data_IF_952525814385
#
_entry.id   IF_952525814385
#
_cell.length_a   1.000
_cell.length_b   1.000
_cell.length_c   1.000
_cell.angle_alpha   90.00
_cell.angle_beta   90.00
_cell.angle_gamma   90.00
#
_symmetry.space_group_name_H-M   'P 1'
#
loop_
_entity.id
_entity.type
_entity.pdbx_description
1 polymer ?
#
# COMPACT_ATOMS: atom_id res chain seq x y z
N UNK A 1 -30.64 3.78 -7.65
CA UNK A 1 -29.49 2.90 -8.33
C UNK A 1 -28.40 3.65 -7.91
N UNK A 2 -28.20 5.25 -8.00
CA UNK A 2 -27.26 5.79 -7.81
C UNK A 2 -26.33 5.72 -6.09
N UNK A 3 -27.45 5.28 -5.22
CA UNK A 3 -26.90 5.32 -3.78
C UNK A 3 -26.52 4.50 -3.10
N UNK A 4 -26.47 3.39 -3.55
CA UNK A 4 -25.86 1.99 -2.72
C UNK A 4 -24.39 1.88 -2.99
N UNK A 5 -23.86 2.64 -5.05
CA UNK A 5 -22.81 2.82 -4.78
C UNK A 5 -21.68 4.25 -3.96
N UNK A 6 -22.32 4.93 -3.39
CA UNK A 6 -21.94 5.65 -2.20
C UNK A 6 -21.53 4.57 -0.93
N UNK A 7 -22.60 3.95 -0.68
CA UNK A 7 -22.43 3.32 0.71
C UNK A 7 -20.92 2.63 0.44
N UNK A 8 -21.29 1.45 -0.52
CA UNK A 8 -20.29 0.86 -0.94
C UNK A 8 -18.56 1.45 -1.03
N UNK A 9 -18.53 2.41 -1.12
CA UNK A 9 -17.20 3.22 -1.62
C UNK A 9 -17.10 3.90 -0.06
N UNK A 10 -18.11 3.77 1.11
CA UNK A 10 -17.92 4.71 2.00
C UNK A 10 -16.48 4.26 2.91
N UNK A 11 -15.34 4.57 3.19
CA UNK A 11 -14.49 3.84 3.93
C UNK A 11 -14.44 3.93 5.32
N UNK A 12 -14.71 2.74 5.50
CA UNK A 12 -14.82 2.15 7.08
C UNK A 12 -14.01 2.32 7.87
N UNK A 13 -12.91 1.95 7.05
CA UNK A 13 -11.12 1.91 8.08
C UNK A 13 -10.50 2.39 7.55
N UNK A 14 -9.21 3.28 7.67
CA UNK A 14 -7.94 3.23 6.98
C UNK A 14 -7.18 2.78 7.45
N UNK A 15 -5.82 1.97 7.56
CA UNK A 15 -4.51 0.98 8.30
C UNK A 15 -3.86 2.60 8.22
N UNK A 16 -3.41 2.69 8.95
CA UNK A 16 -2.13 3.70 9.29
C UNK A 16 -0.67 3.11 8.61
N UNK A 17 0.04 3.18 7.71
CA UNK A 17 1.62 2.83 7.29
C UNK A 17 2.38 2.88 8.47
N UNK A 18 2.64 1.86 9.03
CA UNK A 18 3.42 1.03 10.17
C UNK A 18 5.29 1.76 10.12
N UNK A 19 5.97 2.15 9.25
CA UNK A 19 6.96 2.32 8.81
C UNK A 19 7.60 2.77 7.48
N UNK A 20 8.74 3.97 7.65
CA UNK A 20 9.02 4.69 6.69
C UNK A 20 8.88 6.13 6.08
N UNK A 21 7.34 6.78 6.68
CA UNK A 21 7.24 7.78 5.92
C UNK A 21 8.08 8.93 6.75
N UNK A 22 8.87 8.95 8.04
CA UNK A 22 9.62 10.34 8.21
C UNK A 22 11.06 10.17 7.34
N UNK A 23 11.21 8.71 7.27
CA UNK A 23 12.44 8.82 6.37
C UNK A 23 12.17 9.06 4.60
N UNK A 24 11.04 8.97 4.33
CA UNK A 24 10.57 8.96 2.92
C UNK A 24 10.33 10.54 2.95
N UNK A 25 9.72 11.25 4.01
CA UNK A 25 9.61 13.14 3.56
C UNK A 25 11.23 13.46 3.65
N UNK A 26 11.97 13.23 4.62
CA UNK A 26 13.16 13.63 4.23
C UNK A 26 13.89 12.97 3.18
N UNK A 27 13.72 12.38 2.80
CA UNK A 27 14.58 11.95 0.95
C UNK A 27 13.69 12.78 -0.16
N UNK A 28 12.47 13.06 0.31
CA UNK A 28 11.78 14.06 -0.47
C UNK A 28 11.79 15.29 -0.49
N UNK A 29 12.62 15.57 0.93
CA UNK A 29 13.09 17.23 1.17
C UNK A 29 14.06 17.45 0.58
N UNK A 30 15.43 16.36 0.78
CA UNK A 30 16.76 16.86 0.41
C UNK A 30 16.60 17.08 -1.05
N UNK A 31 15.99 15.47 -2.04
CA UNK A 31 15.41 15.81 -3.55
C UNK A 31 14.60 16.67 -4.19
N UNK A 32 13.98 17.95 -3.02
CA UNK A 32 13.27 18.91 -3.99
C UNK A 32 14.50 19.72 -3.39
N UNK A 33 15.21 20.20 -2.52
CA UNK A 33 16.44 20.70 -2.05
C UNK A 33 17.68 20.92 -3.19
N UNK A 34 17.68 19.70 -3.05
CA UNK A 34 19.04 19.50 -4.82
C UNK A 34 18.39 20.02 -6.18
N UNK A 35 16.85 19.87 -6.10
CA UNK A 35 16.08 20.65 -7.38
C UNK A 35 16.13 21.58 -7.42
N UNK A 36 15.51 22.43 -6.69
CA UNK A 36 15.69 23.40 -6.15
C UNK A 36 17.31 24.40 -6.74
N UNK A 37 17.84 24.07 -5.81
CA UNK A 37 19.24 24.37 -5.94
C UNK A 37 20.23 24.13 -7.70
N UNK A 38 19.17 22.94 -8.07
CA UNK A 38 19.80 23.22 -9.49
C UNK A 38 19.07 23.91 -10.71
N UNK A 39 18.28 24.34 -10.12
CA UNK A 39 17.53 25.44 -10.76
C UNK A 39 18.02 26.56 -10.45
N UNK A 40 17.87 26.95 -9.56
CA UNK A 40 18.69 28.25 -9.11
C UNK A 40 19.70 28.45 -9.31
N UNK A 41 21.01 27.65 -9.43
CA UNK A 41 22.51 27.40 -9.84
C UNK A 41 22.68 27.19 -10.59
N UNK A 42 21.77 26.59 -11.78
CA UNK A 42 21.60 26.36 -13.13
C UNK A 42 22.95 26.82 -14.13
N UNK A 43 23.24 28.49 -13.78
CA UNK A 43 24.19 29.52 -14.46
C UNK A 43 25.55 29.37 -14.02
N UNK A 44 25.26 28.70 -12.83
CA UNK A 44 26.72 28.92 -12.03
C UNK A 44 27.41 27.66 -12.52
N UNK A 45 26.79 27.05 -13.21
CA UNK A 45 27.40 25.31 -13.52
C UNK A 45 27.16 24.54 -12.07
N UNK A 46 26.39 24.46 -11.47
CA UNK A 46 25.41 22.75 -11.29
C UNK A 46 24.79 21.90 -11.79
N UNK A 47 25.75 20.99 -11.63
CA UNK A 47 25.60 19.52 -12.82
C UNK A 47 24.42 19.08 -12.52
N UNK A 48 23.74 19.22 -13.61
CA UNK A 48 22.11 19.37 -14.11
C UNK A 48 21.54 17.85 -13.99
N UNK A 49 22.64 16.38 -14.18
CA UNK A 49 22.66 15.13 -13.24
C UNK A 49 22.04 15.15 -12.38
N UNK A 50 22.51 15.74 -11.20
CA UNK A 50 22.58 15.90 -10.26
C UNK A 50 21.35 16.55 -9.58
N UNK A 51 20.49 17.26 -9.98
CA UNK A 51 19.14 17.77 -9.95
C UNK A 51 18.32 16.99 -11.02
N UNK A 52 18.58 16.52 -11.87
CA UNK A 52 17.68 15.59 -12.27
C UNK A 52 17.85 13.95 -11.50
N UNK A 53 18.91 13.32 -10.94
CA UNK A 53 18.99 12.59 -9.84
C UNK A 53 18.25 12.48 -8.89
N UNK A 54 18.35 14.08 -8.29
CA UNK A 54 17.65 14.32 -7.14
C UNK A 54 16.21 13.89 -7.23
N UNK A 55 15.52 14.82 -8.27
CA UNK A 55 13.69 14.54 -9.33
C UNK A 55 13.60 13.13 -9.06
N UNK A 56 14.40 12.48 -10.01
CA UNK A 56 14.29 10.93 -9.93
C UNK A 56 13.61 10.04 -8.34
N UNK A 57 15.24 10.57 -7.85
CA UNK A 57 14.72 9.61 -6.22
C UNK A 57 14.24 10.59 -5.98
N UNK A 58 13.58 11.29 -5.13
CA UNK A 58 12.39 12.32 -5.07
C UNK A 58 11.20 11.49 -5.20
N UNK A 59 10.52 11.43 -6.28
CA UNK A 59 9.61 11.01 -7.15
C UNK A 59 9.41 8.98 -6.54
N UNK A 60 10.52 8.58 -6.68
CA UNK A 60 10.67 7.02 -6.25
C UNK A 60 10.51 6.71 -4.64
N UNK A 61 11.13 7.89 -3.72
CA UNK A 61 10.80 8.00 -2.50
C UNK A 61 9.15 8.34 -1.97
N UNK A 62 8.15 9.03 -2.68
CA UNK A 62 7.10 9.35 -3.00
C UNK A 62 6.50 8.37 -3.12
N UNK A 63 6.66 7.98 -4.60
CA UNK A 63 5.85 6.58 -4.84
C UNK A 63 5.99 5.26 -3.66
N UNK A 64 7.18 4.80 -3.19
CA UNK A 64 7.26 3.98 -3.00
C UNK A 64 6.71 4.02 -1.08
N UNK A 65 6.99 5.65 -0.65
CA UNK A 65 7.30 5.49 0.45
C UNK A 65 5.68 6.28 1.59
N UNK A 66 5.33 7.26 1.00
CA UNK A 66 4.34 8.35 0.94
C UNK A 66 3.31 7.79 0.39
N UNK A 67 3.45 6.97 -1.15
CA UNK A 67 2.19 6.97 -1.49
C UNK A 67 1.25 5.29 -1.33
N UNK A 68 1.62 4.01 -0.79
CA UNK A 68 1.28 3.09 -0.52
C UNK A 68 0.40 3.24 0.46
N UNK A 69 -1.49 2.92 0.48
CA UNK A 69 -2.16 3.43 0.84
C UNK A 69 -3.16 2.13 1.24
N UNK A 70 -3.71 1.89 2.51
CA UNK A 70 -4.51 0.36 2.61
C UNK A 70 -5.60 0.91 3.55
N UNK A 71 -6.66 0.52 2.89
CA UNK A 71 -8.14 1.11 3.33
C UNK A 71 -9.24 0.06 3.50
N UNK A 72 -10.10 -0.48 3.80
CA UNK A 72 -11.29 -0.87 3.65
C UNK A 72 -12.48 0.01 3.57
N UNK A 73 -13.17 -0.62 3.07
CA UNK A 73 -14.83 0.39 2.22
C UNK A 73 -15.77 -0.90 3.17
N UNK A 74 -16.55 -1.06 3.06
CA UNK A 74 -17.96 -1.81 3.41
C UNK A 74 -17.86 -3.15 2.88
N UNK A 75 -17.59 -3.31 1.50
CA UNK A 75 -17.29 -4.27 0.49
C UNK A 75 -16.03 -4.76 -0.19
N UNK A 76 -15.30 -3.87 -0.05
CA UNK A 76 -13.73 -3.71 -0.78
C UNK A 76 -12.79 -3.53 -0.04
N UNK A 77 -11.52 -4.47 0.19
CA UNK A 77 -10.53 -4.24 0.30
C UNK A 77 -9.40 -3.27 -0.36
N UNK A 78 -9.15 -1.97 -0.47
CA UNK A 78 -8.62 -1.46 -0.91
C UNK A 78 -6.94 -1.32 -0.69
N UNK A 79 -6.06 -1.87 -1.85
CA UNK A 79 -4.60 -1.99 -1.50
C UNK A 79 -4.18 -0.79 -2.65
N UNK A 80 -3.54 0.48 -2.12
CA UNK A 80 -3.07 0.79 -3.51
C UNK A 80 -1.39 0.58 -2.73
N UNK A 81 -0.68 0.29 -4.39
CA UNK A 81 0.45 0.34 -4.51
C UNK A 81 1.49 1.17 -4.91
N UNK A 82 2.52 0.81 -5.15
CA UNK A 82 3.20 2.28 -5.81
C UNK A 82 2.34 2.30 -7.77
N UNK A 83 1.94 1.37 -8.30
CA UNK A 83 1.87 1.81 -9.19
C UNK A 83 0.04 1.45 -9.82
N UNK A 84 -0.14 0.42 -8.81
CA UNK A 84 -1.31 -0.24 -8.97
C UNK A 84 -2.42 0.38 -7.81
N UNK A 85 -3.58 0.08 -7.87
CA UNK A 85 -4.60 0.04 -6.62
C UNK A 85 -5.53 -1.15 -7.10
N UNK A 86 -5.42 -1.73 -5.90
CA UNK A 86 -6.45 -3.17 -6.17
C UNK A 86 -7.54 -3.11 -5.08
N UNK A 87 -8.37 -3.29 -6.03
CA UNK A 87 -9.65 -3.52 -4.96
C UNK A 87 -10.12 -5.18 -4.89
N UNK A 88 -10.54 -5.35 -3.84
CA UNK A 88 -10.65 -6.95 -3.49
C UNK A 88 -12.12 -6.85 -2.79
N UNK A 89 -12.77 -7.67 -3.14
CA UNK A 89 -13.94 -7.96 -2.57
C UNK A 89 -13.88 -8.51 -1.26
N UNK A 90 -14.20 -8.53 -0.13
CA UNK A 90 -13.88 -8.52 1.31
C UNK A 90 -14.36 -9.90 1.06
N UNK A 91 -15.69 -10.33 0.79
CA UNK A 91 -16.33 -11.96 0.87
C UNK A 91 -15.78 -12.64 0.06
N UNK A 92 -14.37 -12.21 -0.93
CA UNK A 92 -13.79 -12.73 -1.90
C UNK A 92 -12.24 -13.45 -1.40
N UNK A 93 -11.92 -12.80 -0.59
CA UNK A 93 -10.70 -12.85 0.71
C UNK A 93 -10.87 -14.24 0.72
N UNK A 94 -10.16 -15.20 0.34
CA UNK A 94 -9.86 -16.93 0.64
C UNK A 94 -8.71 -16.89 1.74
N UNK A 95 -7.76 -16.41 1.94
CA UNK A 95 -6.75 -16.68 2.79
C UNK A 95 -5.89 -15.04 3.17
N UNK A 96 -5.74 -14.54 4.56
CA UNK A 96 -5.00 -13.74 4.65
C UNK A 96 -3.98 -13.49 5.39
N UNK A 97 -2.64 -13.07 6.08
CA UNK A 97 -1.70 -13.76 6.50
C UNK A 97 -0.38 -11.93 6.78
N UNK A 98 -0.75 -11.31 8.30
CA UNK A 98 -0.07 -10.34 7.83
C UNK A 98 1.87 -11.06 8.45
N UNK A 99 2.60 -11.08 7.60
CA UNK A 99 3.95 -11.59 7.80
C UNK A 99 4.65 -9.98 8.36
N UNK A 100 5.96 -9.61 7.50
CA UNK A 100 6.70 -8.83 6.58
C UNK A 100 5.71 -7.75 6.26
N UNK A 101 4.61 -8.44 5.57
CA UNK A 101 3.98 -7.51 4.54
C UNK A 101 2.43 -8.48 4.52
N UNK A 102 1.39 -7.65 4.50
CA UNK A 102 -0.08 -7.75 3.77
C UNK A 102 -0.27 -8.59 2.89
N UNK A 103 -0.22 -10.06 3.20
CA UNK A 103 -0.32 -10.69 2.02
C UNK A 103 -2.06 -11.04 2.28
N UNK A 104 -2.69 -11.13 0.87
CA UNK A 104 -4.24 -11.23 0.93
C UNK A 104 -4.58 -12.48 -0.33
N UNK A 105 -4.89 -13.50 -0.33
CA UNK A 105 -5.15 -14.39 -1.59
C UNK A 105 -6.89 -14.34 -1.93
N UNK A 106 -6.90 -13.96 -3.40
CA UNK A 106 -7.87 -13.96 -3.80
C UNK A 106 -8.28 -14.33 -5.38
N UNK A 107 -9.38 -15.12 -5.26
CA UNK A 107 -9.10 -15.47 -6.68
C UNK A 107 -8.12 -16.03 -7.05
N UNK A 108 -7.58 -16.97 -6.56
CA UNK A 108 -6.35 -18.07 -6.72
C UNK A 108 -4.66 -17.03 -6.70
N UNK A 109 -5.36 -15.52 -6.61
CA UNK A 109 -3.76 -15.06 -7.09
C UNK A 109 -3.25 -14.32 -5.39
N UNK A 110 -1.94 -14.23 -5.36
CA UNK A 110 -1.75 -13.74 -3.83
C UNK A 110 -1.28 -11.80 -4.02
N UNK A 111 -1.60 -11.19 -3.62
CA UNK A 111 -2.23 -9.88 -3.30
C UNK A 111 -0.77 -9.20 -1.88
N UNK A 112 -0.17 -8.28 -2.45
CA UNK A 112 1.00 -7.95 -1.35
C UNK A 112 0.50 -6.77 -0.97
N UNK A 113 0.66 -6.11 0.08
CA UNK A 113 0.63 -4.80 0.66
C UNK A 113 1.40 -4.33 1.27
N UNK A 114 2.29 -3.09 1.20
CA UNK A 114 3.70 -3.19 2.21
C UNK A 114 2.83 -1.78 2.99
N UNK A 115 1.74 -1.69 3.50
CA UNK A 115 1.15 -0.12 4.08
C UNK A 115 1.26 -1.03 5.69
N UNK A 116 0.63 -2.23 5.72
CA UNK A 116 1.01 -2.86 7.10
C UNK A 116 1.96 -3.84 7.04
N UNK A 117 3.10 -3.78 7.98
CA UNK A 117 4.15 -5.10 7.93
C UNK A 117 5.04 -4.50 9.35
N UNK A 118 4.95 -6.03 9.79
CA UNK A 118 5.96 -6.22 11.05
C UNK A 118 7.27 -5.29 10.66
N UNK A 119 7.65 -4.51 11.92
CA UNK A 119 8.73 -3.72 11.46
C UNK A 119 9.69 -4.73 11.38
N UNK A 120 11.20 -4.96 10.93
CA UNK A 120 12.09 -6.22 10.52
C UNK A 120 12.44 -6.53 12.53
N UNK A 121 12.93 -5.85 12.71
CA UNK A 121 13.40 -5.80 14.41
C UNK A 121 12.63 -6.20 15.68
N UNK A 122 11.00 -6.75 15.16
CA UNK A 122 9.83 -7.06 15.80
C UNK A 122 9.36 -8.35 15.09
N UNK A 123 10.02 -8.49 14.01
CA UNK A 123 9.41 -10.08 13.77
C UNK A 123 10.66 -10.93 14.27
N UNK A 124 11.70 -10.27 14.43
CA UNK A 124 12.89 -11.43 14.88
C UNK A 124 12.98 -11.81 16.12
N UNK A 125 11.69 -11.05 16.99
CA UNK A 125 11.64 -11.34 18.25
C UNK A 125 10.27 -12.21 18.59
N UNK A 126 9.17 -12.21 17.25
CA UNK A 126 8.04 -12.62 17.92
C UNK A 126 8.18 -14.83 17.28
N UNK A 127 9.16 -14.94 16.56
CA UNK A 127 9.41 -16.31 16.61
C UNK A 127 9.54 -17.41 17.82
N UNK A 128 8.63 -16.57 19.28
CA UNK A 128 9.08 -17.43 20.29
C UNK A 128 7.65 -17.79 21.02
N UNK A 129 6.60 -17.18 20.75
CA UNK A 129 4.90 -17.65 21.48
C UNK A 129 4.16 -18.01 20.59
N UNK A 130 3.81 -19.26 19.69
CA UNK A 130 2.90 -19.32 19.37
C UNK A 130 1.86 -20.28 20.60
N UNK A 131 1.04 -19.51 21.29
CA UNK A 131 0.28 -20.03 22.29
C UNK A 131 -1.00 -19.38 22.23
N UNK A 132 -1.80 -20.35 22.39
CA UNK A 132 -3.12 -20.05 21.96
C UNK A 132 -3.74 -19.46 23.18
N UNK A 133 -5.07 -18.29 22.78
CA UNK A 133 -5.84 -17.45 23.31
C UNK A 133 -5.34 -15.66 23.19
N UNK A 134 -5.94 -15.39 22.24
CA UNK A 134 -5.83 -14.15 21.80
C UNK A 134 -6.97 -12.94 21.28
N UNK A 135 -7.97 -12.84 22.34
CA UNK A 135 -8.77 -11.43 21.93
C UNK A 135 -8.03 -10.51 22.19
N UNK A 136 -8.35 -9.03 21.62
CA UNK A 136 -7.64 -7.95 21.93
C UNK A 136 -6.81 -7.67 23.53
N UNK A 137 -5.55 -7.40 23.23
CA UNK A 137 -5.12 -7.15 24.60
C UNK A 137 -4.65 -5.83 24.44
N UNK A 138 -4.93 -4.77 26.11
CA UNK A 138 -4.07 -3.56 25.84
C UNK A 138 -2.51 -3.70 25.97
N UNK A 139 -2.02 -3.09 24.91
CA UNK A 139 -1.02 -3.21 24.60
C UNK A 139 -0.31 -4.30 23.24
N UNK A 140 -1.18 -4.86 22.40
CA UNK A 140 -0.39 -5.39 21.15
C UNK A 140 -0.39 -4.57 20.22
N UNK A 141 0.78 -4.86 19.24
CA UNK A 141 1.10 -4.33 18.59
C UNK A 141 0.26 -4.28 17.05
N UNK A 142 0.20 -2.80 16.79
CA UNK A 142 -0.61 -2.53 15.66
C UNK A 142 -1.09 -3.42 14.78
N UNK A 143 -0.08 -4.23 14.22
CA UNK A 143 0.26 -5.26 12.99
C UNK A 143 -0.69 -6.29 13.64
N UNK A 144 -0.63 -6.61 14.63
CA UNK A 144 -1.54 -7.86 15.08
C UNK A 144 -3.14 -7.23 15.22
N UNK A 145 -3.48 -6.22 15.81
CA UNK A 145 -4.53 -5.19 16.38
C UNK A 145 -5.65 -5.11 14.63
N UNK A 146 -4.70 -4.74 13.53
CA UNK A 146 -4.78 -5.04 12.05
C UNK A 146 -5.38 -6.09 11.85
N UNK A 147 -4.66 -7.13 11.95
CA UNK A 147 -5.06 -8.66 11.25
C UNK A 147 -6.19 -9.02 12.24
N UNK A 148 -6.16 -8.58 13.28
CA UNK A 148 -7.09 -9.17 13.90
C UNK A 148 -8.84 -8.60 13.68
N UNK A 149 -8.60 -7.29 13.49
CA UNK A 149 -9.44 -6.27 13.04
C UNK A 149 -10.11 -6.43 11.26
N UNK A 150 -9.13 -6.58 10.54
CA UNK A 150 -9.29 -7.24 9.63
C UNK A 150 -9.82 -8.71 8.96
N UNK A 151 -9.91 -9.54 9.75
CA UNK A 151 -10.32 -11.03 10.48
C UNK A 151 -11.92 -10.85 10.49
N UNK A 152 -12.09 -9.88 11.16
CA UNK A 152 -13.64 -9.61 11.64
C UNK A 152 -14.47 -8.64 10.33
N UNK A 153 -13.53 -7.94 9.39
CA UNK A 153 -14.22 -7.15 8.49
C UNK A 153 -14.29 -7.96 7.51
N UNK A 154 -13.42 -9.50 7.00
CA UNK A 154 -13.50 -10.32 6.20
C UNK A 154 -14.75 -11.23 6.44
N UNK A 155 -14.93 -11.70 8.06
CA UNK A 155 -15.59 -12.64 8.23
C UNK A 155 -17.55 -11.62 8.78
N UNK A 156 -17.31 -10.36 8.56
CA UNK A 156 -18.68 -9.57 8.82
C UNK A 156 -19.14 -9.61 7.04
N UNK A 157 -18.15 -8.91 6.25
CA UNK A 157 -18.54 -9.22 4.66
C UNK A 157 -19.16 -10.25 4.46
N UNK A 158 -18.61 -11.65 4.90
CA UNK A 158 -18.99 -13.43 4.29
C UNK A 158 -20.06 -13.56 4.59
N UNK A 159 -20.43 -12.96 6.38
CA UNK A 159 -22.04 -13.14 6.71
C UNK A 159 -22.63 -12.54 6.06
N UNK A 160 -22.47 -11.05 6.03
CA UNK A 160 -23.20 -10.42 4.93
C UNK A 160 -24.02 -10.68 3.46
N UNK A 161 -23.03 -11.16 2.88
CA UNK A 161 -22.54 -11.99 1.54
C UNK A 161 -23.91 -13.70 1.29
N UNK A 162 -23.91 -13.98 3.11
CA UNK A 162 -24.01 -15.18 2.73
C UNK A 162 -23.40 -16.49 2.61
N UNK A 163 -21.65 -16.32 1.97
CA UNK A 163 -21.12 -17.01 1.58
C UNK A 163 -19.84 -17.73 2.56
N UNK A 164 -19.86 -19.24 2.52
CA UNK A 164 -19.07 -19.87 3.31
C UNK A 164 -17.41 -20.12 3.14
N UNK A 165 -16.74 -19.87 4.23
CA UNK A 165 -15.01 -19.85 3.55
C UNK A 165 -14.71 -21.08 2.62
N UNK A 166 -13.73 -20.92 1.79
CA UNK A 166 -13.75 -22.06 0.82
C UNK A 166 -14.86 -22.56 0.00
N UNK A 167 -15.76 -21.94 0.14
CA UNK A 167 -16.88 -22.70 -1.01
C UNK A 167 -16.69 -22.21 -2.12
N UNK A 168 -17.25 -23.06 -3.34
CA UNK A 168 -17.89 -22.82 -4.60
C UNK A 168 -18.39 -21.40 -4.88
N UNK A 169 -19.30 -21.00 -3.58
CA UNK A 169 -20.36 -19.58 -4.47
C UNK A 169 -19.10 -18.56 -3.87
N UNK A 170 -18.26 -18.98 -2.75
CA UNK A 170 -16.97 -17.75 -2.96
C UNK A 170 -16.17 -17.68 -4.37
N UNK A 171 -16.11 -18.69 -5.22
CA UNK A 171 -14.82 -18.43 -6.14
C UNK A 171 -15.96 -18.27 -7.35
N UNK A 172 -17.30 -18.26 -7.20
CA UNK A 172 -18.02 -18.02 -8.11
C UNK A 172 -18.36 -16.41 -7.99
N UNK A 173 -18.00 -15.85 -6.54
CA UNK A 173 -18.67 -14.53 -6.63
C UNK A 173 -18.19 -13.40 -7.74
N UNK A 174 -18.53 -12.43 -8.40
CA UNK A 174 -18.67 -11.74 -9.27
C UNK A 174 -17.60 -10.61 -9.60
N UNK A 175 -16.96 -10.43 -10.14
CA UNK A 175 -15.39 -9.45 -9.92
C UNK A 175 -14.84 -9.15 -8.50
N UNK A 176 -14.16 -10.74 -8.27
CA UNK A 176 -13.65 -11.03 -6.91
C UNK A 176 -12.63 -9.59 -7.01
N UNK A 177 -12.00 -9.37 -7.84
CA UNK A 177 -10.74 -8.31 -8.00
C UNK A 177 -10.94 -7.17 -9.11
N UNK A 178 -11.26 -6.41 -8.89
CA UNK A 178 -10.79 -5.00 -9.80
C UNK A 178 -9.15 -4.79 -9.79
N UNK A 179 -8.63 -4.13 -10.67
CA UNK A 179 -7.37 -3.53 -11.05
C UNK A 179 -7.51 -1.98 -11.68
N UNK A 180 -7.35 -1.50 -10.99
CA UNK A 180 -6.82 0.04 -11.77
C UNK A 180 -5.39 0.25 -11.52
N UNK A 181 -4.61 0.93 -12.92
CA UNK A 181 -3.50 1.39 -13.36
C UNK A 181 -3.57 2.59 -12.91
N UNK A 182 -2.60 3.11 -11.70
CA UNK A 182 -1.96 4.71 -11.73
C UNK A 182 -1.02 5.02 -12.32
N UNK A 183 -1.13 5.68 -13.62
CA UNK A 183 -0.86 6.37 -14.73
C UNK A 183 -0.15 7.58 -14.39
N UNK A 184 -0.31 8.11 -12.93
CA UNK A 184 0.38 9.75 -12.81
C UNK A 184 1.80 8.53 -12.39
N UNK A 185 2.11 7.74 -11.34
CA UNK A 185 3.53 7.47 -10.59
C UNK A 185 4.48 7.28 -11.42
N UNK A 186 3.33 6.11 -12.69
CA UNK A 186 4.61 5.79 -13.89
C UNK A 186 5.08 6.84 -14.93
N UNK A 187 4.11 7.67 -15.13
CA UNK A 187 4.58 8.76 -15.73
C UNK A 187 5.63 9.56 -15.24
N UNK A 188 5.20 9.85 -14.09
CA UNK A 188 6.38 10.28 -13.71
C UNK A 188 7.77 10.46 -13.14
N UNK A 189 8.14 8.86 -12.78
CA UNK A 189 9.33 8.11 -12.89
C UNK A 189 9.68 8.00 -14.75
N UNK A 190 8.84 8.07 -15.56
CA UNK A 190 9.52 7.92 -16.62
C UNK A 190 9.75 8.99 -17.31
N UNK A 191 9.16 10.51 -17.02
CA UNK A 191 9.80 11.87 -17.09
C UNK A 191 11.13 11.86 -16.53
N UNK A 192 11.10 11.92 -14.67
CA UNK A 192 12.12 11.84 -14.26
C UNK A 192 13.29 10.97 -14.91
N UNK A 193 13.37 9.87 -14.75
CA UNK A 193 14.18 8.96 -15.53
C UNK A 193 14.59 10.00 -16.91
N UNK A 194 14.10 10.13 -18.27
CA UNK A 194 14.33 10.70 -19.51
C UNK A 194 15.11 11.68 -19.01
N UNK A 195 14.54 13.03 -17.95
CA UNK A 195 15.23 13.96 -17.70
C UNK A 195 16.66 13.68 -17.33
N UNK A 196 17.02 12.58 -16.59
CA UNK A 196 18.18 12.22 -16.26
C UNK A 196 19.19 11.68 -16.98
N UNK A 197 18.70 10.78 -17.54
CA UNK A 197 19.21 10.33 -19.17
C UNK A 197 19.71 11.70 -19.98
N UNK A 198 18.82 12.89 -20.61
CA UNK A 198 19.42 13.89 -21.15
C UNK A 198 20.63 14.54 -19.89
N UNK A 199 20.04 15.00 -19.30
CA UNK A 199 21.54 15.66 -18.22
C UNK A 199 22.76 14.65 -18.53
N UNK A 200 22.88 13.73 -18.35
CA UNK A 200 24.31 12.84 -18.76
C UNK A 200 24.79 13.22 -19.86
N UNK A 201 24.13 13.64 -21.06
CA UNK A 201 24.56 14.49 -22.51
C UNK A 201 24.65 15.59 -22.57
N UNK A 202 24.30 16.05 -21.84
CA UNK A 202 24.34 18.24 -21.61
C UNK A 202 25.80 18.46 -21.28
#
# INVERSE_FOLDING_TARGET
MARLQHDADAVVERFQPTSGRISGWLTVGLSAALVVAGVAYLDDGFPAWVAAGGLLVGVLAWAAMLRPALWVTEEHLVMRNLADTVHIRLAAVEEMAVRQVLAVRAADRRFVSTVVGRSWRKAMLSRRTHGADDGPRDGMAYADWAEHRLHELVDGARKSAGVRPGSREQLALPDPVRREHDVLPLSLIAVSGALLLLSLFL
#
